data_IF_150312303556
#
_entry.id   IF_150312303556
#
_cell.length_a   1.000
_cell.length_b   1.000
_cell.length_c   1.000
_cell.angle_alpha   90.00
_cell.angle_beta   90.00
_cell.angle_gamma   90.00
#
_symmetry.space_group_name_H-M   'P 1'
#
loop_
_entity.id
_entity.type
_entity.pdbx_description
1 polymer ?
#
# COMPACT_ATOMS: atom_id res chain seq x y z
N UNK A 1 -17.66 -27.67 -4.48
CA UNK A 1 -18.44 -27.68 -4.27
C UNK A 1 -19.30 -26.10 -3.10
N UNK A 2 -18.70 -26.85 -2.07
CA UNK A 2 -19.14 -25.73 -0.67
C UNK A 2 -18.56 -24.53 -0.34
N UNK A 3 -17.61 -24.03 -1.60
CA UNK A 3 -17.38 -22.79 -1.31
C UNK A 3 -18.35 -21.55 -2.25
N UNK A 4 -19.11 -21.86 -2.56
CA UNK A 4 -20.21 -21.13 -3.38
C UNK A 4 -20.93 -20.45 -2.71
N UNK A 5 -21.40 -21.75 -1.59
CA UNK A 5 -22.28 -21.20 -0.73
C UNK A 5 -22.10 -19.76 0.56
N UNK A 6 -21.07 -20.05 0.68
CA UNK A 6 -20.35 -18.99 1.71
C UNK A 6 -19.98 -17.53 1.04
N UNK A 7 -20.24 -17.40 -0.21
CA UNK A 7 -19.90 -16.29 -1.10
C UNK A 7 -21.15 -15.33 -0.46
N UNK A 8 -22.33 -15.89 -0.82
CA UNK A 8 -23.51 -15.05 -0.43
C UNK A 8 -23.88 -14.63 1.05
N UNK A 9 -22.79 -14.79 2.40
CA UNK A 9 -22.98 -14.69 3.33
C UNK A 9 -22.11 -13.47 3.63
N UNK A 10 -20.72 -13.64 2.89
CA UNK A 10 -19.33 -12.54 2.85
C UNK A 10 -20.29 -11.24 2.64
N UNK A 11 -20.46 -11.49 1.39
CA UNK A 11 -21.15 -9.84 0.79
C UNK A 11 -22.16 -9.17 1.40
N UNK A 12 -23.18 -10.10 1.79
CA UNK A 12 -24.37 -9.59 2.74
C UNK A 12 -23.31 -8.78 3.81
N UNK A 13 -22.86 -9.57 5.19
CA UNK A 13 -21.98 -8.64 5.81
C UNK A 13 -21.18 -7.38 5.45
N UNK A 14 -20.70 -7.58 4.33
CA UNK A 14 -19.60 -6.54 3.95
C UNK A 14 -20.68 -5.31 3.10
N UNK A 15 -21.56 -5.68 2.90
CA UNK A 15 -22.66 -4.87 3.06
C UNK A 15 -23.46 -4.21 3.44
N UNK A 16 -23.76 -5.05 5.12
CA UNK A 16 -24.34 -4.36 6.01
C UNK A 16 -23.41 -3.13 6.85
N UNK A 17 -22.20 -3.87 6.87
CA UNK A 17 -20.76 -2.75 7.20
C UNK A 17 -20.89 -1.74 6.35
N UNK A 18 -21.21 -1.52 5.37
CA UNK A 18 -20.97 -0.02 4.09
C UNK A 18 -22.48 0.38 4.39
N UNK A 19 -23.53 -0.36 5.17
CA UNK A 19 -24.54 0.37 5.21
C UNK A 19 -24.90 1.00 6.16
N UNK A 20 -24.43 0.78 7.48
CA UNK A 20 -24.17 1.33 8.64
C UNK A 20 -23.98 2.95 8.39
N UNK A 21 -25.32 3.72 8.02
CA UNK A 21 -25.15 5.16 8.37
C UNK A 21 -24.12 5.55 9.50
N UNK A 22 -23.14 5.94 9.36
CA UNK A 22 -22.37 6.89 10.52
C UNK A 22 -22.96 7.54 10.91
N UNK A 23 -23.71 7.89 11.56
CA UNK A 23 -23.81 9.07 12.63
C UNK A 23 -23.49 9.95 12.12
N UNK A 24 -23.90 11.27 12.07
CA UNK A 24 -22.80 12.33 11.82
C UNK A 24 -22.17 12.68 12.96
N UNK A 25 -20.87 11.91 13.68
CA UNK A 25 -20.35 12.40 14.42
C UNK A 25 -19.57 13.75 14.03
N UNK A 26 -19.93 15.07 14.22
CA UNK A 26 -19.76 16.03 14.02
C UNK A 26 -18.18 16.03 14.84
N UNK A 27 -17.46 15.25 14.21
CA UNK A 27 -16.09 15.18 14.93
C UNK A 27 -14.95 16.67 14.12
N UNK A 28 -14.23 17.32 14.90
CA UNK A 28 -13.35 18.08 13.64
C UNK A 28 -12.25 17.38 13.27
N UNK A 29 -11.80 17.30 11.62
CA UNK A 29 -11.39 16.84 10.72
C UNK A 29 -9.83 17.20 11.45
N UNK A 30 -9.00 15.47 11.92
CA UNK A 30 -7.90 15.07 12.27
C UNK A 30 -6.85 16.09 11.92
N UNK A 31 -6.87 16.47 10.52
CA UNK A 31 -6.20 16.72 10.00
C UNK A 31 -6.18 18.77 9.34
N UNK A 32 -5.67 19.35 9.66
CA UNK A 32 -5.57 20.90 9.30
C UNK A 32 -6.16 21.21 7.70
N UNK A 33 -7.01 22.19 6.86
CA UNK A 33 -7.20 22.06 5.64
C UNK A 33 -5.87 22.49 4.51
N UNK A 34 -4.89 23.10 5.43
CA UNK A 34 -3.37 23.09 5.13
C UNK A 34 -3.24 21.83 4.64
N UNK A 35 -2.71 20.82 5.41
CA UNK A 35 -2.82 19.57 5.57
C UNK A 35 -3.41 18.74 3.92
N UNK A 36 -4.61 18.89 4.42
CA UNK A 36 -5.45 18.30 3.23
C UNK A 36 -5.20 18.84 1.77
N UNK A 37 -4.66 20.18 1.58
CA UNK A 37 -4.52 20.72 0.54
C UNK A 37 -3.14 20.17 -0.17
N UNK A 38 -2.04 20.12 0.83
CA UNK A 38 -0.65 19.26 0.56
C UNK A 38 -0.85 17.76 -0.06
N UNK A 39 -1.96 16.92 0.52
CA UNK A 39 -2.19 15.79 0.18
C UNK A 39 -2.84 15.40 -1.19
N UNK A 40 -4.04 16.29 -1.02
CA UNK A 40 -4.35 16.59 -2.83
C UNK A 40 -3.35 17.22 -3.43
N UNK A 41 -2.39 17.86 -3.13
CA UNK A 41 -1.44 18.54 -4.62
C UNK A 41 -0.45 17.40 -4.66
N UNK A 42 0.17 16.73 -3.68
CA UNK A 42 1.08 15.81 -4.12
C UNK A 42 0.78 14.30 -4.55
N UNK A 43 -0.55 13.80 -3.48
CA UNK A 43 -1.26 12.20 -4.01
C UNK A 43 -2.53 12.44 -4.44
N UNK A 44 -2.99 13.16 -4.73
CA UNK A 44 -4.58 13.52 -5.54
C UNK A 44 -3.83 12.68 -7.17
N UNK A 45 -5.49 11.92 -7.35
CA UNK A 45 -5.25 11.15 -8.48
C UNK A 45 -5.09 11.83 -10.07
N UNK A 46 -5.47 13.35 -9.95
CA UNK A 46 -5.35 14.67 -10.92
C UNK A 46 -4.02 14.97 -11.07
N UNK A 47 -2.98 15.19 -10.62
CA UNK A 47 -1.65 15.36 -10.43
C UNK A 47 -0.27 14.89 -10.92
N UNK A 48 -0.51 13.38 -10.69
CA UNK A 48 0.41 12.28 -11.25
C UNK A 48 0.23 11.53 -11.87
N UNK A 49 0.91 10.68 -12.62
CA UNK A 49 0.55 9.41 -13.46
C UNK A 49 1.23 7.74 -13.04
N UNK A 50 2.26 8.16 -12.02
CA UNK A 50 3.12 7.38 -11.82
C UNK A 50 3.63 8.01 -10.09
N UNK A 51 3.87 6.83 -9.50
CA UNK A 51 5.09 6.95 -8.15
C UNK A 51 6.18 7.92 -8.29
N UNK A 52 6.83 7.44 -9.39
CA UNK A 52 7.91 8.31 -10.02
C UNK A 52 8.15 10.31 -10.01
N UNK A 53 6.59 10.27 -10.48
CA UNK A 53 6.36 11.39 -10.71
C UNK A 53 5.73 12.09 -9.54
N UNK A 54 5.84 11.31 -8.43
CA UNK A 54 4.93 12.24 -7.29
C UNK A 54 5.90 12.60 -6.23
N UNK A 55 7.47 11.29 -6.41
CA UNK A 55 8.61 11.29 -6.06
C UNK A 55 9.09 12.76 -6.32
N UNK A 56 9.49 12.69 -7.85
CA UNK A 56 9.72 13.87 -8.61
C UNK A 56 9.48 15.12 -8.13
N UNK A 57 8.40 15.44 -8.19
CA UNK A 57 7.31 16.32 -7.78
C UNK A 57 7.75 16.90 -6.16
N UNK A 58 7.59 15.85 -5.06
CA UNK A 58 8.25 16.27 -3.80
C UNK A 58 9.80 16.82 -3.70
N UNK A 59 10.38 16.19 -4.02
CA UNK A 59 11.74 16.32 -4.62
C UNK A 59 12.38 17.60 -5.24
N UNK A 60 11.80 18.52 -6.25
CA UNK A 60 11.22 19.39 -6.62
C UNK A 60 11.09 20.70 -5.50
N UNK A 61 9.84 20.60 -4.84
CA UNK A 61 9.73 21.14 -3.77
C UNK A 61 9.88 20.99 -2.35
N UNK A 62 11.17 19.92 -1.97
CA UNK A 62 11.64 19.66 -0.68
C UNK A 62 12.12 20.95 0.16
N UNK A 63 13.11 21.76 -0.93
CA UNK A 63 13.42 22.91 0.05
C UNK A 63 12.58 24.13 0.01
N UNK A 64 11.57 24.27 -0.78
CA UNK A 64 10.44 25.48 0.15
C UNK A 64 8.82 24.83 0.62
N UNK A 65 9.25 23.85 0.62
CA UNK A 65 7.41 22.94 1.53
C UNK A 65 8.01 22.15 2.33
N UNK A 66 7.79 22.23 3.33
CA UNK A 66 8.36 21.19 4.74
C UNK A 66 7.71 19.94 5.01
N UNK A 67 6.43 20.40 3.89
CA UNK A 67 4.99 18.77 3.76
C UNK A 67 5.90 17.90 3.05
N UNK A 68 6.62 18.33 1.89
CA UNK A 68 7.02 17.31 0.68
C UNK A 68 8.78 16.98 1.50
N UNK A 69 9.53 18.02 2.22
CA UNK A 69 10.25 17.46 2.93
C UNK A 69 10.28 16.18 4.32
N UNK A 70 9.30 16.45 4.71
CA UNK A 70 9.04 15.27 5.54
C UNK A 70 7.94 14.20 4.84
N UNK A 71 7.88 13.84 3.71
CA UNK A 71 6.84 12.86 2.93
C UNK A 71 7.75 12.45 2.49
N UNK A 72 8.99 12.79 1.53
CA UNK A 72 10.47 12.37 1.18
C UNK A 72 11.57 11.64 2.16
N UNK A 73 11.37 11.88 3.55
CA UNK A 73 12.20 11.37 4.68
C UNK A 73 11.73 10.33 5.41
N UNK A 74 9.69 10.41 5.09
CA UNK A 74 9.11 9.17 5.47
C UNK A 74 9.76 7.94 4.97
N UNK A 75 9.16 8.40 3.26
CA UNK A 75 9.55 7.58 1.84
C UNK A 75 11.08 6.69 2.14
N UNK A 76 12.11 7.36 2.02
CA UNK A 76 13.32 7.44 2.04
C UNK A 76 13.83 5.66 2.96
N UNK A 77 12.79 5.68 4.01
CA UNK A 77 12.66 4.99 5.04
C UNK A 77 12.28 3.76 5.43
N UNK A 78 11.27 3.75 3.51
CA UNK A 78 10.48 2.33 3.78
C UNK A 78 10.66 1.89 2.94
N UNK A 79 10.30 0.41 3.09
CA UNK A 79 10.37 -0.81 1.60
C UNK A 79 10.21 -0.04 0.08
N UNK A 80 10.87 0.21 -1.11
CA UNK A 80 10.58 0.44 -2.12
C UNK A 80 9.42 -0.33 -2.68
N UNK A 81 9.97 -1.55 -2.54
CA UNK A 81 8.77 -2.78 -3.03
C UNK A 81 7.63 -2.26 -2.89
N UNK A 82 7.35 -2.48 -1.58
CA UNK A 82 6.12 -2.37 -1.19
C UNK A 82 5.22 -0.91 -1.41
N UNK A 83 6.32 0.13 -1.06
CA UNK A 83 5.53 1.47 -1.82
C UNK A 83 5.38 1.61 -3.38
N UNK A 84 6.20 0.74 -3.97
CA UNK A 84 5.62 0.49 -5.11
C UNK A 84 4.33 -0.59 -5.46
N UNK A 85 3.94 -1.58 -4.83
CA UNK A 85 2.74 -2.56 -4.61
C UNK A 85 1.82 -1.84 -4.46
N UNK A 86 1.68 -0.90 -3.03
CA UNK A 86 1.08 -0.33 -2.94
C UNK A 86 0.28 0.51 -3.82
N UNK A 87 0.76 1.58 -4.59
CA UNK A 87 0.75 2.80 -5.37
C UNK A 87 -0.12 1.48 -6.67
N UNK A 88 0.53 1.02 -6.89
CA UNK A 88 -0.54 -0.37 -7.92
C UNK A 88 -1.63 -0.36 -7.82
N UNK A 89 -1.67 -1.33 -6.54
CA UNK A 89 -3.03 -1.58 -5.93
C UNK A 89 -3.86 -0.84 -5.54
N UNK A 90 -3.71 0.40 -5.14
CA UNK A 90 -4.42 1.87 -5.51
C UNK A 90 -5.22 2.07 -6.19
N UNK A 91 -3.86 2.61 -7.31
CA UNK A 91 -4.32 2.79 -8.38
C UNK A 91 -5.20 1.79 -9.47
N UNK A 92 -5.39 0.54 -8.85
CA UNK A 92 -6.30 -0.53 -9.71
C UNK A 92 -7.74 -0.51 -8.66
N UNK A 93 -7.96 -0.06 -7.60
CA UNK A 93 -8.97 -0.13 -6.76
C UNK A 93 -9.66 1.01 -7.59
N UNK A 94 -9.17 2.07 -7.77
CA UNK A 94 -9.81 3.42 -7.91
C UNK A 94 -10.45 3.49 -9.52
N UNK A 95 -9.43 2.74 -10.42
CA UNK A 95 -9.56 2.38 -11.72
C UNK A 95 -11.14 1.80 -11.99
N UNK A 96 -10.76 0.82 -11.27
CA UNK A 96 -11.80 -0.73 -11.23
C UNK A 96 -13.30 -0.61 -10.48
N UNK A 97 -13.25 0.71 -9.60
CA UNK A 97 -14.30 1.20 -8.59
C UNK A 97 -14.71 -0.14 -7.95
N UNK A 98 -13.44 -0.90 -7.56
CA UNK A 98 -13.87 -2.36 -6.82
C UNK A 98 -14.41 -2.10 -5.04
N UNK A 99 -14.85 -3.69 -5.21
CA UNK A 99 -15.64 -3.11 -3.53
C UNK A 99 -14.97 -3.60 -2.55
N UNK A 100 -15.10 -3.69 -1.16
CA UNK A 100 -14.57 -4.15 -0.08
C UNK A 100 -14.15 -5.48 -0.63
N UNK A 101 -15.04 -6.23 -0.93
CA UNK A 101 -14.70 -8.05 -0.92
C UNK A 101 -13.68 -8.04 -2.09
N UNK A 102 -13.54 -7.14 -3.13
CA UNK A 102 -12.63 -6.94 -4.50
C UNK A 102 -10.95 -6.91 -3.93
N UNK A 103 -11.29 -5.63 -3.16
CA UNK A 103 -10.01 -5.32 -2.05
C UNK A 103 -9.17 -6.09 -1.47
N UNK A 104 -10.38 -6.97 -0.51
CA UNK A 104 -9.77 -7.90 0.50
C UNK A 104 -9.39 -8.92 -0.01
N UNK A 105 -9.49 -9.54 -0.88
CA UNK A 105 -9.24 -10.66 -2.05
C UNK A 105 -8.03 -10.08 -2.37
N UNK A 106 -7.58 -9.06 -3.05
CA UNK A 106 -6.61 -8.83 -4.13
C UNK A 106 -5.41 -8.83 -2.87
N UNK A 107 -5.61 -7.76 -1.61
CA UNK A 107 -4.76 -7.83 -0.33
C UNK A 107 -4.43 -9.29 0.25
N UNK A 108 -5.28 -10.40 0.45
CA UNK A 108 -4.89 -11.97 0.75
C UNK A 108 -4.01 -11.82 0.00
N UNK A 109 -3.97 -11.75 -1.09
CA UNK A 109 -3.27 -12.89 -2.02
C UNK A 109 -1.72 -11.53 -2.50
N UNK A 110 -1.52 -10.80 -2.53
CA UNK A 110 -0.78 -9.66 -2.40
C UNK A 110 -0.11 -10.37 -1.06
N UNK A 111 -0.91 -10.39 0.01
CA UNK A 111 0.16 -10.57 1.40
C UNK A 111 0.15 -11.80 1.64
N UNK A 112 -0.22 -12.52 0.68
CA UNK A 112 0.56 -14.19 0.91
C UNK A 112 1.88 -13.87 -0.13
N UNK A 113 1.99 -13.53 -1.02
CA UNK A 113 3.00 -13.61 -1.89
C UNK A 113 4.52 -12.83 -1.54
N UNK A 114 3.67 -11.57 -0.48
CA UNK A 114 5.06 -10.37 0.04
C UNK A 114 5.35 -11.73 1.68
N UNK A 115 5.20 -12.48 2.01
CA UNK A 115 5.12 -12.93 3.14
C UNK A 115 5.54 -14.40 3.01
N UNK A 116 5.30 -15.09 1.80
CA UNK A 116 5.57 -16.36 1.53
C UNK A 116 6.56 -16.40 0.47
N UNK A 117 6.64 -15.59 -0.47
CA UNK A 117 7.20 -15.68 -1.68
C UNK A 117 8.62 -14.78 -1.62
N UNK A 118 8.27 -13.61 -1.88
CA UNK A 118 9.29 -12.30 -1.94
C UNK A 118 9.40 -11.83 -0.22
N UNK A 119 9.54 -12.88 0.75
CA UNK A 119 9.86 -12.31 1.97
C UNK A 119 11.02 -11.68 2.85
N UNK A 120 11.78 -12.12 1.91
CA UNK A 120 13.11 -10.88 2.35
C UNK A 120 12.95 -9.39 2.73
N UNK A 121 12.31 -8.52 2.18
CA UNK A 121 11.85 -7.47 2.35
C UNK A 121 11.15 -7.25 3.54
N UNK A 122 10.04 -8.10 3.59
CA UNK A 122 9.16 -8.52 4.75
C UNK A 122 10.09 -8.67 6.46
N UNK A 123 10.67 -9.84 6.16
CA UNK A 123 11.48 -10.38 6.99
C UNK A 123 12.69 -9.19 7.83
N UNK A 124 12.96 -8.50 6.64
CA UNK A 124 13.61 -7.05 7.46
C UNK A 124 12.98 -6.19 7.73
N UNK A 125 11.87 -5.66 7.11
CA UNK A 125 10.97 -5.11 7.78
C UNK A 125 10.56 -5.48 9.25
N UNK A 126 10.32 -6.77 9.70
CA UNK A 126 9.67 -7.40 10.82
C UNK A 126 10.76 -7.68 11.62
N UNK A 127 12.24 -7.82 11.79
CA UNK A 127 12.93 -7.49 12.46
C UNK A 127 13.59 -6.17 12.78
N UNK A 128 13.75 -4.75 11.91
CA UNK A 128 14.12 -3.69 12.23
C UNK A 128 12.64 -3.39 13.02
N UNK A 129 11.75 -3.66 13.15
CA UNK A 129 10.66 -3.46 13.71
C UNK A 129 10.15 -3.59 14.84
N UNK A 130 10.11 -5.15 15.07
CA UNK A 130 9.20 -5.41 15.80
C UNK A 130 10.76 -6.08 16.79
N UNK A 131 12.03 -6.50 16.40
CA UNK A 131 12.95 -7.13 17.10
C UNK A 131 14.01 -5.98 17.79
N UNK A 132 14.37 -5.24 16.66
CA UNK A 132 15.26 -4.42 17.01
C UNK A 132 14.75 -2.97 17.60
N UNK A 133 13.08 -2.79 17.50
CA UNK A 133 12.33 -1.46 18.01
C UNK A 133 12.74 -0.73 17.10
N UNK A 134 13.54 -0.29 15.80
CA UNK A 134 13.79 0.67 15.00
C UNK A 134 15.19 1.22 15.28
N UNK A 135 16.36 0.25 16.06
CA UNK A 135 17.17 0.34 16.54
C UNK A 135 18.16 -0.08 15.99
N UNK A 136 19.50 -0.13 16.09
CA UNK A 136 20.64 -1.00 15.29
C UNK A 136 20.54 -0.47 13.75
N UNK A 137 20.96 -1.46 12.66
CA UNK A 137 20.85 -1.34 11.16
C UNK A 137 19.73 -1.00 11.22
N UNK A 138 19.56 -0.07 9.75
CA UNK A 138 18.46 -0.17 9.21
C UNK A 138 17.82 -1.31 8.16
N UNK A 139 16.84 -1.79 7.87
CA UNK A 139 16.38 -2.94 6.96
C UNK A 139 17.38 -2.69 5.96
N UNK A 140 18.08 -3.68 5.27
CA UNK A 140 18.49 -4.45 3.93
C UNK A 140 17.50 -4.50 2.75
N UNK A 141 16.64 -3.19 2.54
CA UNK A 141 16.14 -3.48 1.46
C UNK A 141 16.12 -3.81 0.06
N UNK A 142 16.21 -4.58 -0.76
CA UNK A 142 16.37 -5.29 -2.26
C UNK A 142 14.90 -4.76 -2.98
N UNK A 143 14.55 -4.20 -4.01
CA UNK A 143 15.51 -3.07 -3.92
C UNK A 143 15.87 -2.00 -3.02
N UNK A 144 17.21 -1.12 -3.01
CA UNK A 144 17.31 0.14 -1.85
C UNK A 144 16.29 1.48 -2.10
N UNK A 145 15.83 1.15 -3.51
CA UNK A 145 15.59 2.70 -3.96
C UNK A 145 14.19 2.86 -4.74
N UNK A 146 13.47 3.34 -4.69
CA UNK A 146 12.41 2.89 -5.54
C UNK A 146 12.43 3.13 -7.11
N UNK A 147 13.73 4.07 -7.14
CA UNK A 147 13.95 4.21 -8.81
C UNK A 147 14.26 2.49 -9.28
N UNK A 148 14.99 2.14 -8.53
CA UNK A 148 15.10 0.27 -8.67
C UNK A 148 14.15 -0.51 -8.62
N UNK A 149 13.25 -0.39 -8.14
CA UNK A 149 12.08 -1.38 -8.30
C UNK A 149 11.48 -2.08 -9.75
N UNK A 150 11.45 -3.26 -10.06
CA UNK A 150 11.02 -3.49 -11.30
C UNK A 150 9.79 -3.57 -11.65
N UNK A 151 9.30 -2.89 -12.17
CA UNK A 151 7.81 -2.69 -12.66
C UNK A 151 7.19 -4.47 -12.87
N UNK A 152 7.79 -5.65 -13.73
CA UNK A 152 7.62 -6.90 -13.80
C UNK A 152 7.37 -7.70 -12.45
N UNK A 153 8.75 -7.64 -11.00
CA UNK A 153 8.03 -8.11 -9.94
C UNK A 153 7.05 -7.48 -9.05
N UNK A 154 7.03 -5.96 -9.39
CA UNK A 154 5.80 -5.57 -8.84
C UNK A 154 4.39 -6.03 -9.41
N UNK A 155 4.11 -6.49 -10.93
CA UNK A 155 2.78 -7.02 -11.32
C UNK A 155 2.90 -8.49 -10.58
N UNK A 156 4.37 -9.65 -10.45
CA UNK A 156 4.02 -11.16 -9.91
C UNK A 156 3.56 -10.74 -8.74
N UNK A 157 4.17 -9.95 -8.11
CA UNK A 157 3.17 -9.57 -6.72
C UNK A 157 2.04 -9.22 -6.48
N UNK A 158 1.61 -8.75 -7.48
CA UNK A 158 0.09 -8.85 -7.54
C UNK A 158 -0.56 -9.38 -8.57
N UNK A 159 -0.33 -10.47 -9.13
CA UNK A 159 -0.85 -11.43 -9.96
C UNK A 159 -0.97 -12.86 -8.79
N UNK A 160 -0.33 -12.55 -7.44
CA UNK A 160 -0.85 -13.58 -5.84
C UNK A 160 -0.22 -15.21 -6.21
N UNK A 161 -1.04 -15.53 -5.25
CA UNK A 161 -0.29 -16.79 -4.92
C UNK A 161 -0.63 -17.83 -6.33
N UNK A 162 -1.36 -17.90 -7.31
CA UNK A 162 -1.41 -18.66 -8.56
C UNK A 162 -0.16 -19.23 -8.86
N UNK A 163 0.82 -18.52 -8.82
CA UNK A 163 2.22 -18.67 -9.48
C UNK A 163 3.23 -20.09 -9.36
N UNK A 164 2.40 -20.28 -7.84
CA UNK A 164 3.51 -20.75 -6.77
C UNK A 164 2.82 -22.61 -6.43
N UNK A 165 3.91 -23.10 -6.81
CA UNK A 165 3.93 -24.80 -6.81
C UNK A 165 3.68 -24.72 -5.10
N UNK A 166 2.79 -25.84 -4.65
CA UNK A 166 2.11 -25.94 -3.10
C UNK A 166 3.85 -26.37 -2.63
N UNK A 167 4.60 -25.64 -1.22
CA UNK A 167 5.37 -26.48 -0.59
C UNK A 167 4.96 -27.61 -0.18
N UNK A 168 5.51 -28.80 -0.36
CA UNK A 168 5.66 -29.92 0.67
C UNK A 168 6.11 -29.82 2.05
N UNK A 169 4.93 -30.04 2.85
CA UNK A 169 5.53 -30.27 4.06
C UNK A 169 5.78 -31.56 4.57
#
# INVERSE_FOLDING_TARGET
SDLMACEGEVDKVLDAACSVDLEDVHQEPLLSAETLQQIERFFGPAHHSSLMDIIADLEAQKDTNPFAEKCLNTLSRKCPTSCAVWYALHGKALREQSSLGDCLAREYLMGASITHVENHNFKEGVRFTLFDKGKGMPPDYNPAKISEVDPEQVEDILAGYDKVEPVEF
#
